data_IF_266295408940
#
_entry.id   IF_266295408940
#
_cell.length_a   1.000
_cell.length_b   1.000
_cell.length_c   1.000
_cell.angle_alpha   90.00
_cell.angle_beta   90.00
_cell.angle_gamma   90.00
#
_symmetry.space_group_name_H-M   'P 1'
#
loop_
_entity.id
_entity.type
_entity.pdbx_description
1 polymer ?
#
# COMPACT_ATOMS: atom_id res chain seq x y z
N UNK A 1 23.03 4.06 -4.12
CA UNK A 1 22.38 2.89 -3.00
C UNK A 1 21.31 3.77 -2.15
N UNK A 2 20.31 2.31 -1.90
CA UNK A 2 19.03 2.99 -1.07
C UNK A 2 19.17 3.51 0.27
N UNK A 3 19.65 3.83 1.26
CA UNK A 3 19.90 4.37 2.71
C UNK A 3 18.62 4.17 3.56
N UNK A 4 17.55 4.36 3.33
CA UNK A 4 15.91 3.74 4.07
C UNK A 4 14.81 3.19 3.28
N UNK A 5 14.91 2.24 3.84
CA UNK A 5 12.91 1.86 3.13
C UNK A 5 11.54 1.80 4.40
N UNK A 6 11.07 2.70 3.76
CA UNK A 6 9.35 2.76 4.70
C UNK A 6 8.66 1.39 3.71
N UNK A 7 8.13 0.88 4.48
CA UNK A 7 6.61 0.00 3.90
C UNK A 7 5.34 0.68 4.84
N UNK A 8 4.51 1.12 3.64
CA UNK A 8 3.30 1.51 4.28
C UNK A 8 2.38 0.34 3.24
N UNK A 9 1.71 -0.50 4.42
CA UNK A 9 0.90 -1.21 3.76
C UNK A 9 -0.70 -1.48 4.50
N UNK A 10 -2.08 -1.62 3.69
CA UNK A 10 -3.06 -2.52 4.80
C UNK A 10 -2.84 -3.67 5.02
N UNK A 11 -3.57 -3.69 6.17
CA UNK A 11 -3.71 -5.04 7.04
C UNK A 11 -4.56 -5.57 6.25
N UNK A 12 -4.99 -5.48 4.95
CA UNK A 12 -6.00 -6.73 4.11
C UNK A 12 -5.23 -5.90 2.85
N UNK A 13 -4.74 -6.58 1.85
CA UNK A 13 -4.25 -5.43 0.41
C UNK A 13 -5.39 -5.14 -0.52
N UNK A 14 -7.14 -5.99 -0.49
CA UNK A 14 -8.34 -5.89 -0.80
C UNK A 14 -8.66 -4.50 -0.24
N UNK A 15 -8.24 -3.96 0.34
CA UNK A 15 -8.87 -2.22 0.81
C UNK A 15 -8.29 -1.08 -0.36
N UNK A 16 -7.49 -2.20 -0.91
CA UNK A 16 -7.13 -0.99 -1.99
C UNK A 16 -8.16 -0.52 -3.09
N UNK A 17 -9.06 -1.99 -3.45
CA UNK A 17 -10.07 -1.30 -4.15
C UNK A 17 -10.97 -0.73 -3.61
N UNK A 18 -11.53 -0.58 -2.34
CA UNK A 18 -12.66 0.65 -1.61
C UNK A 18 -11.79 1.69 -1.58
N UNK A 19 -10.21 2.00 -1.39
CA UNK A 19 -10.03 3.35 -1.27
C UNK A 19 -10.06 3.97 -2.54
N UNK A 20 -9.93 2.93 -3.49
CA UNK A 20 -9.75 3.39 -4.76
C UNK A 20 -10.99 4.42 -5.46
N UNK A 21 -12.14 3.21 -4.60
CA UNK A 21 -13.44 3.70 -5.50
C UNK A 21 -13.95 5.22 -4.90
N UNK A 22 -13.65 5.20 -3.52
CA UNK A 22 -13.89 6.39 -2.54
C UNK A 22 -12.92 7.54 -3.23
N UNK A 23 -11.70 7.28 -3.69
CA UNK A 23 -11.23 8.19 -4.68
C UNK A 23 -11.50 9.13 -5.62
N UNK A 24 -12.14 7.79 -6.44
CA UNK A 24 -12.58 8.80 -7.36
C UNK A 24 -13.83 9.01 -7.25
N UNK A 25 -14.90 8.47 -6.11
CA UNK A 25 -16.23 9.23 -6.00
C UNK A 25 -15.80 10.75 -5.61
N UNK A 26 -14.62 11.16 -4.60
CA UNK A 26 -14.23 12.29 -4.11
C UNK A 26 -13.85 13.23 -5.29
N UNK A 27 -12.92 12.76 -6.30
CA UNK A 27 -12.33 13.72 -7.62
C UNK A 27 -14.12 14.10 -8.59
N UNK A 28 -14.86 12.84 -8.38
CA UNK A 28 -16.20 13.20 -8.89
C UNK A 28 -17.07 14.27 -8.51
N UNK A 29 -16.76 14.19 -7.47
CA UNK A 29 -18.13 15.17 -6.67
C UNK A 29 -17.29 16.41 -6.76
N UNK A 30 -15.60 16.56 -6.86
CA UNK A 30 -15.44 17.86 -7.21
C UNK A 30 -15.78 17.80 -8.85
N UNK A 31 -16.68 17.25 -9.48
CA UNK A 31 -16.91 17.35 -10.52
C UNK A 31 -15.84 17.22 -11.88
N UNK A 32 -14.25 16.78 -11.44
CA UNK A 32 -13.65 15.94 -12.07
C UNK A 32 -14.39 14.88 -12.96
N UNK A 33 -14.03 14.59 -14.02
CA UNK A 33 -13.65 12.92 -14.85
C UNK A 33 -13.13 12.60 -13.94
N UNK A 34 -13.25 11.00 -13.96
CA UNK A 34 -13.15 10.03 -13.34
C UNK A 34 -13.62 8.25 -13.80
N UNK A 35 -12.78 7.60 -13.46
CA UNK A 35 -13.25 5.93 -13.75
C UNK A 35 -14.78 5.47 -13.59
N UNK A 36 -15.15 4.39 -14.22
CA UNK A 36 -15.97 3.78 -13.50
C UNK A 36 -15.80 2.83 -12.94
N UNK A 37 -17.03 2.18 -12.07
CA UNK A 37 -16.80 1.58 -11.15
C UNK A 37 -16.12 -0.05 -11.48
N UNK A 38 -16.43 -0.34 -12.88
CA UNK A 38 -16.15 -1.16 -13.75
C UNK A 38 -14.61 -1.22 -14.26
N UNK A 39 -13.96 0.19 -14.59
CA UNK A 39 -12.67 0.53 -14.83
C UNK A 39 -12.01 0.74 -13.33
N UNK A 40 -12.66 0.93 -12.44
CA UNK A 40 -11.66 0.74 -11.09
C UNK A 40 -11.29 -0.72 -10.93
N UNK A 41 -12.26 -1.30 -10.82
CA UNK A 41 -12.35 -3.22 -10.74
C UNK A 41 -11.15 -3.85 -11.74
N UNK A 42 -11.42 -3.57 -12.95
CA UNK A 42 -10.42 -4.06 -14.12
C UNK A 42 -8.40 -3.06 -13.84
N UNK A 43 -8.44 -2.15 -13.41
CA UNK A 43 -7.17 -1.55 -12.43
C UNK A 43 -7.18 -2.17 -11.63
N UNK A 44 -7.71 -2.32 -10.96
CA UNK A 44 -6.79 -2.86 -9.10
C UNK A 44 -6.78 -4.23 -9.46
N UNK A 45 -7.54 -5.15 -9.72
CA UNK A 45 -7.50 -6.52 -10.20
C UNK A 45 -5.83 -6.71 -11.37
N UNK A 46 -5.91 -6.07 -12.35
CA UNK A 46 -4.57 -6.38 -13.10
C UNK A 46 -3.48 -5.64 -12.10
N UNK A 47 -3.19 -4.87 -11.17
CA UNK A 47 -2.07 -4.47 -10.11
C UNK A 47 -2.43 -6.09 -9.29
N UNK A 48 -3.27 -6.48 -8.56
CA UNK A 48 -3.03 -7.73 -7.80
C UNK A 48 -2.79 -8.93 -8.68
N UNK A 49 -2.91 -9.57 -9.70
CA UNK A 49 -2.53 -10.43 -10.56
C UNK A 49 -1.13 -9.80 -11.04
N UNK A 50 -0.78 -8.51 -11.43
CA UNK A 50 0.98 -8.08 -12.12
C UNK A 50 1.87 -7.91 -10.71
N UNK A 51 1.42 -7.58 -9.96
CA UNK A 51 2.06 -7.24 -8.57
C UNK A 51 1.10 -7.76 -7.31
N UNK A 52 1.45 -9.16 -7.24
CA UNK A 52 0.81 -9.38 -6.39
C UNK A 52 1.21 -9.14 -4.39
N UNK A 53 0.07 -8.40 -4.36
CA UNK A 53 0.87 -8.03 -2.45
C UNK A 53 1.84 -8.87 -1.77
N UNK A 54 1.18 -9.92 -1.85
CA UNK A 54 2.01 -10.99 -0.65
C UNK A 54 3.25 -11.13 -1.64
N UNK A 55 3.74 -11.28 -2.61
CA UNK A 55 4.75 -11.88 -3.26
C UNK A 55 5.93 -11.21 -3.05
N UNK A 56 5.02 -9.69 -3.39
CA UNK A 56 6.09 -8.55 -3.76
C UNK A 56 6.10 -7.16 -2.24
N UNK A 57 4.92 -7.38 -1.83
CA UNK A 57 5.13 -5.83 -0.94
C UNK A 57 5.48 -6.80 0.59
N UNK A 58 4.80 -7.95 0.96
CA UNK A 58 4.70 -8.94 2.14
C UNK A 58 6.89 -9.10 2.56
N UNK A 59 7.66 -9.37 1.36
CA UNK A 59 8.93 -9.55 1.70
C UNK A 59 9.46 -8.36 2.23
N UNK A 60 9.25 -7.27 1.77
CA UNK A 60 9.93 -6.04 1.68
C UNK A 60 9.41 -5.74 3.67
N UNK A 61 8.63 -6.49 4.22
CA UNK A 61 8.68 -6.01 5.78
C UNK A 61 9.62 -6.54 6.43
N UNK A 62 10.39 -7.15 6.14
CA UNK A 62 11.62 -8.03 6.32
C UNK A 62 12.65 -7.25 6.31
N UNK A 63 12.81 -6.34 5.24
CA UNK A 63 13.87 -5.55 4.64
C UNK A 63 14.26 -4.14 4.94
N UNK A 64 12.97 -3.97 4.95
CA UNK A 64 12.22 -2.49 5.51
C UNK A 64 12.86 -2.25 7.02
N UNK A 65 13.51 -0.69 7.27
CA UNK A 65 13.96 -0.42 8.30
C UNK A 65 12.51 -0.01 9.38
N UNK A 66 11.19 0.52 8.46
CA UNK A 66 10.16 0.46 8.86
C UNK A 66 8.99 0.18 8.21
N UNK A 67 7.69 -0.81 8.64
CA UNK A 67 6.27 -1.18 7.95
C UNK A 67 5.60 -0.43 9.36
N UNK A 68 4.62 0.14 8.29
CA UNK A 68 3.55 0.69 8.81
C UNK A 68 2.37 0.12 8.17
N UNK A 69 1.23 -0.62 8.90
CA UNK A 69 -0.30 -0.99 8.62
C UNK A 69 -1.17 -0.19 9.09
N UNK A 70 -1.89 -0.37 7.89
CA UNK A 70 -3.04 0.70 8.19
C UNK A 70 -4.76 -0.10 7.93
N UNK A 71 -5.71 0.33 8.90
CA UNK A 71 -6.47 -0.33 8.81
C UNK A 71 -7.48 0.51 7.56
N UNK A 72 -8.46 0.12 7.75
CA UNK A 72 -9.63 0.40 6.52
C UNK A 72 -9.85 2.07 6.53
N UNK A 73 -9.68 2.60 7.51
CA UNK A 73 -10.46 4.11 7.83
C UNK A 73 -8.45 5.05 7.70
N UNK A 74 -7.76 4.08 7.19
CA UNK A 74 -5.94 4.73 6.89
C UNK A 74 -5.44 4.90 7.95
N UNK A 75 -6.13 4.93 9.02
CA UNK A 75 -5.31 4.55 10.53
C UNK A 75 -4.60 4.42 10.65
N UNK A 76 -3.16 4.24 11.80
CA UNK A 76 -1.92 3.65 11.81
C UNK A 76 -2.29 2.32 13.00
N UNK A 77 -2.53 1.21 12.72
CA UNK A 77 -2.98 0.21 13.48
C UNK A 77 -1.79 -0.52 13.88
N UNK A 78 -0.50 -0.59 13.49
CA UNK A 78 1.16 -1.19 13.77
C UNK A 78 1.78 -0.05 13.22
N UNK A 79 3.02 -0.10 14.14
CA UNK A 79 4.28 0.56 13.68
C UNK A 79 5.10 -0.21 14.25
N UNK A 80 6.08 -1.06 13.33
CA UNK A 80 7.42 -1.58 13.36
C UNK A 80 8.85 -1.37 12.88
N UNK A 81 9.66 -1.58 13.31
CA UNK A 81 10.60 -0.84 13.33
C UNK A 81 11.69 -2.30 13.04
N UNK A 82 12.65 -2.56 12.02
CA UNK A 82 13.16 -3.49 11.54
C UNK A 82 14.42 -3.34 13.25
N UNK A 83 15.13 -4.72 13.73
CA UNK A 83 16.00 -4.11 14.30
C UNK A 83 17.28 -3.58 13.67
N UNK A 84 17.57 -2.85 14.17
CA UNK A 84 19.02 -1.87 13.76
C UNK A 84 19.80 -3.10 13.20
N UNK A 85 20.15 -3.49 11.64
CA UNK A 85 21.41 -4.10 11.56
C UNK A 85 22.41 -2.89 11.78
N UNK A 86 22.76 -1.92 12.63
CA UNK A 86 23.61 -1.06 12.72
C UNK A 86 25.06 -1.67 13.43
N UNK A 87 25.40 -2.71 12.43
CA UNK A 87 26.89 -2.79 12.58
C UNK A 87 26.89 -3.17 11.13
N UNK A 88 27.07 -2.79 10.19
CA UNK A 88 27.56 -2.80 8.99
C UNK A 88 28.78 -1.83 8.84
N UNK A 89 29.91 -2.81 9.18
CA UNK A 89 30.89 -2.00 9.18
C UNK A 89 31.77 -0.88 8.80
N UNK A 90 32.26 -0.10 9.33
CA UNK A 90 33.20 1.75 9.00
C UNK A 90 33.88 1.67 10.04
#
# INVERSE_FOLDING_TARGET
>A
MLDSLIVLAPTDFRLSLTWRQQAEQQMKAQGKAGMSEAEIQAFVLYFWRSLHPKLFIEPLFTKADWSIALNADHQVETISRAPSSLQRDG
#
